data_IF_783054313783
#
_entry.id   IF_783054313783
#
_cell.length_a   1.000
_cell.length_b   1.000
_cell.length_c   1.000
_cell.angle_alpha   90.00
_cell.angle_beta   90.00
_cell.angle_gamma   90.00
#
_symmetry.space_group_name_H-M   'P 1'
#
loop_
_entity.id
_entity.type
_entity.pdbx_description
1 polymer ?
#
# COMPACT_ATOMS: atom_id res chain seq x y z
N UNK A 1 -4.28 -15.42 -5.97
CA UNK A 1 -3.48 -14.05 -5.44
C UNK A 1 -2.88 -13.62 -4.03
N UNK A 2 -3.93 -13.43 -3.30
CA UNK A 2 -3.77 -13.07 -2.00
C UNK A 2 -3.32 -14.10 -0.99
N UNK A 3 -3.32 -14.81 -1.20
CA UNK A 3 -2.78 -16.28 -0.18
C UNK A 3 -1.01 -16.73 -0.33
N UNK A 4 -0.92 -15.96 -2.41
CA UNK A 4 0.60 -16.29 -2.46
C UNK A 4 1.26 -14.79 -1.88
N UNK A 5 1.04 -14.06 -2.16
CA UNK A 5 1.05 -12.61 -1.97
C UNK A 5 1.51 -12.25 -0.40
N UNK A 6 0.56 -12.90 0.12
CA UNK A 6 0.62 -13.03 2.37
C UNK A 6 1.82 -14.00 2.11
N UNK A 7 2.18 -14.87 1.58
CA UNK A 7 3.32 -15.86 1.94
C UNK A 7 4.86 -15.46 1.50
N UNK A 8 4.76 -14.26 0.87
CA UNK A 8 5.77 -13.25 0.13
C UNK A 8 6.47 -12.32 0.70
N UNK A 9 5.24 -11.89 1.89
CA UNK A 9 5.52 -10.64 2.45
C UNK A 9 6.79 -10.78 3.95
N UNK A 10 7.80 -10.30 3.77
CA UNK A 10 8.99 -10.33 5.40
C UNK A 10 8.99 -9.22 5.62
N UNK A 11 9.37 -8.71 6.65
CA UNK A 11 10.54 -7.73 7.51
C UNK A 11 11.52 -8.09 8.01
N UNK A 12 12.36 -7.09 7.93
CA UNK A 12 13.76 -7.33 8.45
C UNK A 12 14.23 -6.37 9.42
N UNK A 13 15.06 -6.20 10.86
CA UNK A 13 15.68 -5.46 11.13
C UNK A 13 15.90 -4.41 11.02
N UNK A 14 15.58 -3.14 11.72
CA UNK A 14 16.63 -2.28 11.21
C UNK A 14 17.84 -1.89 11.16
N UNK A 15 18.71 -1.39 11.49
CA UNK A 15 20.20 -1.40 11.20
C UNK A 15 19.87 0.14 12.69
N UNK A 16 21.24 0.21 13.51
CA UNK A 16 21.37 1.24 14.16
C UNK A 16 21.56 2.44 13.88
N UNK A 17 22.41 2.54 12.47
CA UNK A 17 22.16 3.65 11.54
C UNK A 17 20.87 4.18 11.50
N UNK A 18 19.90 3.21 10.59
CA UNK A 18 18.56 3.33 10.48
C UNK A 18 17.49 4.01 11.42
N UNK A 19 17.60 3.32 12.58
CA UNK A 19 17.51 4.05 14.20
C UNK A 19 17.99 5.19 14.32
N UNK A 20 18.97 5.66 14.72
CA UNK A 20 19.14 7.08 14.87
C UNK A 20 19.00 8.48 13.59
N UNK A 21 18.66 7.54 12.11
CA UNK A 21 18.19 8.36 11.32
C UNK A 21 16.96 8.94 11.57
N UNK A 22 16.43 7.91 11.78
CA UNK A 22 14.92 8.23 11.90
C UNK A 22 14.44 9.07 13.09
N UNK A 23 15.15 8.66 14.20
CA UNK A 23 15.01 9.18 16.05
C UNK A 23 15.95 10.62 15.68
N UNK A 24 16.38 10.77 15.28
CA UNK A 24 16.72 12.38 14.61
C UNK A 24 16.31 13.30 13.97
N UNK A 25 15.21 12.94 13.22
CA UNK A 25 14.02 13.71 12.33
C UNK A 25 12.81 13.66 13.55
N UNK A 26 12.51 13.09 14.52
CA UNK A 26 11.67 12.72 15.29
C UNK A 26 11.55 14.68 16.18
N UNK A 27 10.43 15.24 15.43
CA UNK A 27 10.36 16.27 16.87
C UNK A 27 9.89 16.19 18.34
N UNK A 28 9.19 14.68 18.56
CA UNK A 28 9.11 14.56 19.69
C UNK A 28 9.31 12.89 20.09
N UNK A 29 9.73 12.49 21.36
CA UNK A 29 9.84 10.95 21.80
C UNK A 29 8.32 9.96 21.03
N UNK A 30 8.93 9.30 20.39
CA UNK A 30 7.87 8.10 19.59
C UNK A 30 8.89 6.38 20.06
N UNK A 31 7.42 5.60 19.96
CA UNK A 31 8.61 4.19 19.32
C UNK A 31 8.64 4.11 18.11
N UNK A 32 9.80 3.91 17.43
CA UNK A 32 10.74 3.67 16.31
C UNK A 32 10.51 1.91 15.87
N UNK A 33 9.36 1.43 15.10
CA UNK A 33 9.34 0.10 15.24
C UNK A 33 10.95 -0.68 14.66
N UNK A 34 11.31 -1.66 15.56
CA UNK A 34 12.39 -2.47 15.04
C UNK A 34 12.43 -2.93 13.62
N UNK A 35 11.64 -3.15 13.02
CA UNK A 35 11.60 -3.81 11.89
C UNK A 35 11.16 -2.97 10.70
N UNK A 36 11.39 -3.47 9.30
CA UNK A 36 10.98 -2.63 8.55
C UNK A 36 11.05 -4.03 7.26
N UNK A 37 9.83 -3.80 6.37
CA UNK A 37 9.62 -4.14 4.87
C UNK A 37 10.80 -4.36 4.45
N UNK A 38 11.03 -5.51 3.91
CA UNK A 38 12.67 -5.91 2.66
C UNK A 38 12.05 -5.17 1.32
N UNK A 39 13.32 -5.05 0.93
CA UNK A 39 13.23 -4.41 -0.10
C UNK A 39 12.58 -5.07 -1.77
N UNK A 40 12.63 -6.27 -1.31
CA UNK A 40 11.52 -7.30 -1.73
C UNK A 40 10.23 -6.93 -1.66
N UNK A 41 9.66 -6.86 -0.74
CA UNK A 41 8.32 -7.11 -0.31
C UNK A 41 7.69 -5.55 -0.71
N UNK A 42 8.88 -4.83 -0.37
CA UNK A 42 8.30 -3.34 -1.31
C UNK A 42 7.78 -3.41 -2.70
N UNK A 43 9.12 -4.12 -3.26
CA UNK A 43 8.78 -4.44 -4.68
C UNK A 43 7.52 -5.19 -4.91
N UNK A 44 7.69 -6.44 -4.44
CA UNK A 44 6.37 -7.38 -4.73
C UNK A 44 5.11 -6.35 -4.17
N UNK A 45 4.76 -5.61 -3.34
CA UNK A 45 3.63 -5.05 -2.84
C UNK A 45 3.46 -4.01 -4.31
N UNK A 46 4.19 -3.17 -4.66
CA UNK A 46 4.17 -2.37 -5.75
C UNK A 46 3.10 -3.26 -7.11
N UNK A 47 3.88 -4.37 -7.47
CA UNK A 47 3.58 -5.65 -8.66
C UNK A 47 2.33 -5.78 -8.45
N UNK A 48 2.02 -6.23 -7.38
CA UNK A 48 0.61 -7.10 -6.93
C UNK A 48 0.37 -5.92 -6.80
N UNK A 49 0.04 -4.37 -6.68
CA UNK A 49 -1.22 -3.15 -6.67
C UNK A 49 -1.26 -2.72 -8.31
N UNK A 50 0.06 -2.97 -8.52
CA UNK A 50 -0.21 -2.88 -10.30
C UNK A 50 -1.25 -3.70 -10.95
N UNK A 51 -0.80 -4.65 -10.73
CA UNK A 51 -2.01 -6.03 -10.86
C UNK A 51 -3.22 -5.82 -10.50
N UNK A 52 -3.76 -5.49 -9.14
CA UNK A 52 -4.89 -5.46 -8.73
C UNK A 52 -5.47 -4.49 -9.40
N UNK A 53 -4.76 -2.92 -9.45
CA UNK A 53 -5.31 -1.95 -10.35
C UNK A 53 -5.90 -2.67 -12.10
N UNK A 54 -5.05 -3.32 -12.55
CA UNK A 54 -5.18 -4.22 -13.98
C UNK A 54 -6.92 -4.87 -13.52
N UNK A 55 -7.24 -5.78 -12.60
CA UNK A 55 -8.02 -6.25 -12.49
C UNK A 55 -9.54 -5.29 -12.31
N UNK A 56 -9.63 -4.11 -11.44
CA UNK A 56 -10.45 -3.33 -11.24
C UNK A 56 -10.27 -2.47 -12.43
N UNK A 57 -9.97 -2.03 -13.61
CA UNK A 57 -9.73 -1.70 -14.88
C UNK A 57 -10.61 -2.85 -15.47
N UNK A 58 -9.98 -3.89 -15.66
CA UNK A 58 -11.19 -4.59 -16.60
C UNK A 58 -12.52 -5.36 -15.99
N UNK A 59 -12.63 -5.27 -14.94
CA UNK A 59 -14.26 -5.22 -14.28
C UNK A 59 -15.21 -4.48 -14.63
N UNK A 60 -14.29 -2.91 -14.75
CA UNK A 60 -14.99 -1.71 -14.01
C UNK A 60 -14.75 -0.61 -15.40
N UNK A 61 -15.55 -0.15 -16.27
CA UNK A 61 -15.39 0.65 -17.18
C UNK A 61 -15.07 2.21 -17.11
N UNK A 62 -15.61 2.40 -15.29
CA UNK A 62 -15.82 3.95 -15.01
C UNK A 62 -14.88 4.42 -14.08
N UNK A 63 -13.89 2.65 -13.63
CA UNK A 63 -12.57 3.24 -13.71
C UNK A 63 -11.35 3.85 -14.81
N UNK A 64 -10.45 4.84 -14.06
CA UNK A 64 -9.68 5.09 -14.87
C UNK A 64 -8.14 5.15 -14.37
N UNK A 65 -7.03 5.25 -14.71
CA UNK A 65 -5.79 5.88 -14.05
C UNK A 65 -6.05 7.38 -14.31
N UNK A 66 -5.18 7.65 -13.33
CA UNK A 66 -4.63 9.36 -12.48
C UNK A 66 -3.36 9.46 -12.52
N UNK A 67 -3.01 11.21 -12.21
CA UNK A 67 -1.87 11.20 -11.65
C UNK A 67 -1.85 12.15 -11.09
N UNK A 68 -2.79 12.74 -9.62
CA UNK A 68 -2.73 13.99 -9.41
C UNK A 68 -1.18 14.69 -9.30
N UNK A 69 -1.07 16.04 -9.69
CA UNK A 69 -0.03 17.15 -9.79
C UNK A 69 -0.75 18.07 -9.20
N UNK A 70 -2.13 18.24 -8.65
CA UNK A 70 -2.51 19.57 -8.52
C UNK A 70 -1.91 20.12 -6.75
N UNK A 71 -2.11 19.62 -6.28
CA UNK A 71 -1.29 20.41 -4.55
C UNK A 71 0.22 19.27 -4.12
N UNK A 72 0.88 19.54 -3.88
CA UNK A 72 2.40 18.91 -3.58
C UNK A 72 2.14 18.64 -1.94
N UNK A 73 0.84 18.73 -1.51
CA UNK A 73 0.53 18.32 0.05
C UNK A 73 -0.30 17.40 0.11
N UNK A 74 -0.85 16.45 -1.41
CA UNK A 74 -1.53 15.37 -1.62
C UNK A 74 -0.68 14.32 -0.99
N UNK A 75 -1.05 13.41 -0.04
CA UNK A 75 0.00 11.93 0.31
C UNK A 75 -0.72 11.36 -1.00
N UNK A 76 -0.45 11.38 -2.67
CA UNK A 76 -1.11 10.67 -3.02
C UNK A 76 -0.43 11.52 -4.56
N UNK A 77 0.51 12.64 -4.56
CA UNK A 77 1.32 13.79 -5.25
C UNK A 77 1.86 13.10 -5.86
N UNK A 78 2.11 12.81 -7.57
CA UNK A 78 2.59 12.15 -8.60
C UNK A 78 2.75 11.06 -8.65
N UNK A 79 1.85 10.04 -7.76
CA UNK A 79 1.70 8.74 -7.84
C UNK A 79 0.94 8.16 -8.79
N UNK A 80 0.89 7.14 -9.05
CA UNK A 80 -0.18 6.38 -9.84
C UNK A 80 -1.44 6.04 -9.35
N UNK A 81 -2.54 6.62 -9.35
CA UNK A 81 -3.52 6.33 -8.97
C UNK A 81 -5.44 5.49 -9.55
N UNK A 82 -6.36 4.83 -9.21
CA UNK A 82 -7.24 5.02 -9.65
C UNK A 82 -8.18 5.79 -9.51
N UNK A 83 -9.17 5.96 -10.55
CA UNK A 83 -10.26 7.28 -9.85
C UNK A 83 -11.35 6.65 -10.66
N UNK A 84 -12.53 7.17 -9.94
CA UNK A 84 -14.11 6.62 -10.75
C UNK A 84 -15.03 5.59 -9.74
N UNK A 85 -14.43 5.80 -8.25
CA UNK A 85 -15.03 5.63 -6.69
C UNK A 85 -15.69 6.90 -6.35
N UNK A 86 -16.73 7.01 -5.75
CA UNK A 86 -17.58 7.89 -5.30
C UNK A 86 -16.75 9.01 -4.59
N UNK A 87 -15.63 8.98 -3.61
CA UNK A 87 -15.41 10.23 -3.23
C UNK A 87 -13.56 10.21 -3.30
N UNK A 88 -12.91 9.15 -3.11
CA UNK A 88 -11.48 8.98 -2.90
C UNK A 88 -10.87 8.09 -4.31
N UNK A 89 -9.57 8.74 -4.48
CA UNK A 89 -8.75 7.76 -5.37
C UNK A 89 -8.02 6.43 -4.43
N UNK A 90 -7.99 5.37 -5.51
CA UNK A 90 -7.60 4.11 -4.51
C UNK A 90 -6.03 4.26 -5.26
N UNK A 91 -5.04 4.50 -4.65
CA UNK A 91 -3.56 4.45 -4.61
C UNK A 91 -3.45 2.80 -4.22
N UNK A 92 -2.99 1.95 -5.29
CA UNK A 92 -2.70 0.61 -5.57
C UNK A 92 -1.46 0.43 -4.37
N UNK A 93 -0.66 1.05 -4.59
CA UNK A 93 1.06 0.85 -4.20
C UNK A 93 0.64 1.51 -3.00
N UNK A 94 0.28 2.37 -2.35
CA UNK A 94 -0.05 2.57 -1.10
C UNK A 94 -0.62 1.52 -0.08
N UNK A 95 -2.22 0.72 -0.53
CA UNK A 95 -2.62 0.42 0.19
C UNK A 95 -2.11 -0.93 0.17
N UNK A 96 -1.23 -2.10 -0.89
CA UNK A 96 -0.31 -3.03 -0.51
C UNK A 96 0.81 -2.76 0.00
N UNK A 97 1.32 -1.43 0.32
CA UNK A 97 2.47 -1.69 1.16
C UNK A 97 1.59 -1.31 2.95
N UNK A 98 0.99 -1.03 2.71
CA UNK A 98 0.15 -0.71 4.83
C UNK A 98 -0.56 -2.12 4.50
N UNK A 99 -1.33 -2.93 3.79
CA UNK A 99 -1.41 -4.57 3.94
C UNK A 99 -0.08 -5.59 4.47
N UNK A 100 0.53 -4.84 3.82
CA UNK A 100 1.66 -6.12 4.06
C UNK A 100 2.71 -5.64 5.81
N UNK A 101 2.53 -4.19 6.27
CA UNK A 101 2.69 -4.03 7.63
C UNK A 101 1.62 -4.96 8.16
N UNK A 102 0.49 -4.75 7.72
CA UNK A 102 -0.35 -5.41 8.80
C UNK A 102 -0.41 -6.68 8.42
N UNK A 103 -0.21 -7.93 7.57
CA UNK A 103 0.59 -9.03 7.63
C UNK A 103 1.52 -9.33 8.44
N UNK A 104 2.98 -8.45 8.39
CA UNK A 104 3.75 -8.88 9.73
C UNK A 104 3.41 -8.43 11.18
N UNK A 105 2.78 -7.77 11.18
CA UNK A 105 1.87 -7.63 12.62
C UNK A 105 0.42 -8.46 12.57
N UNK A 106 0.79 -9.47 11.86
CA UNK A 106 -0.01 -10.31 12.44
C UNK A 106 -2.01 -9.73 12.40
N UNK A 107 -2.10 -8.38 11.83
CA UNK A 107 -3.30 -8.25 12.08
C UNK A 107 -3.91 -8.14 10.73
N UNK A 108 -3.69 -8.49 9.28
CA UNK A 108 -4.09 -8.89 7.85
C UNK A 108 -3.27 -10.57 7.95
N UNK A 109 -4.21 -10.99 6.69
CA UNK A 109 -3.99 -12.49 6.78
C UNK A 109 -4.06 -12.37 4.99
N UNK A 110 -3.91 -13.60 4.08
CA UNK A 110 -4.58 -14.26 2.88
C UNK A 110 -5.31 -13.51 2.41
N UNK A 111 -6.80 -13.32 3.18
CA UNK A 111 -7.83 -12.66 2.56
C UNK A 111 -7.26 -11.45 2.29
N UNK A 112 -6.87 -10.72 2.93
CA UNK A 112 -6.76 -9.47 3.00
C UNK A 112 -6.77 -8.65 1.47
N UNK A 113 -6.26 -9.33 0.89
CA UNK A 113 -6.05 -9.02 -0.71
C UNK A 113 -7.51 -8.72 -1.44
N UNK A 114 -8.08 -10.03 -1.31
CA UNK A 114 -9.59 -10.10 -1.47
C UNK A 114 -10.70 -8.87 -1.10
N UNK A 115 -10.45 -8.93 0.85
CA UNK A 115 -11.25 -8.06 0.95
C UNK A 115 -11.38 -6.62 0.72
N UNK A 116 -9.68 -6.41 0.50
CA UNK A 116 -9.66 -4.96 -0.24
C UNK A 116 -10.36 -4.36 -1.44
N UNK A 117 -10.50 -5.73 -2.11
CA UNK A 117 -10.49 -5.64 -3.64
C UNK A 117 -12.55 -5.22 -3.23
N UNK A 118 -12.71 -6.47 -2.78
CA UNK A 118 -14.49 -6.31 -2.22
C UNK A 118 -15.14 -5.22 -1.58
N UNK A 119 -14.22 -4.25 -0.50
CA UNK A 119 -14.74 -2.95 -0.18
C UNK A 119 -14.71 -1.86 -1.24
N UNK A 120 -13.66 -1.78 -2.08
CA UNK A 120 -13.32 -0.94 -3.05
C UNK A 120 -14.66 -0.86 -3.87
N UNK A 121 -14.63 -2.29 -4.40
CA UNK A 121 -16.10 -2.75 -5.49
C UNK A 121 -17.24 -1.83 -5.36
N UNK A 122 -17.66 -1.86 -3.55
CA UNK A 122 -18.62 -0.88 -3.26
C UNK A 122 -18.59 0.66 -2.69
N UNK A 123 -17.42 1.29 -3.60
CA UNK A 123 -17.76 2.51 -3.93
C UNK A 123 -17.80 2.63 -4.69
N UNK A 124 -17.87 2.02 -6.35
CA UNK A 124 -17.67 2.47 -7.10
C UNK A 124 -19.53 2.86 -7.67
N UNK A 125 -19.36 3.76 -8.04
CA UNK A 125 -21.08 3.83 -8.35
C UNK A 125 -21.96 3.12 -9.04
#
# INVERSE_FOLDING_TARGET
>A
MGKWFAAQVESRPRTQQELQQIESRLSFPMEIPADELTSRTFSLAMDVGMYLSQVFLKAHSSLRWDQPFGSNKSIDYGQPVLVGFAMRSFNPIRMLVTLSYGIVSKQRDERSVRELYDIWVKMIP
#
